data_IF_199660932688
#
_entry.id   IF_199660932688
#
_cell.length_a   1.000
_cell.length_b   1.000
_cell.length_c   1.000
_cell.angle_alpha   90.00
_cell.angle_beta   90.00
_cell.angle_gamma   90.00
#
_symmetry.space_group_name_H-M   'P 1'
#
loop_
_entity.id
_entity.type
_entity.pdbx_description
1 polymer ?
#
# COMPACT_ATOMS: atom_id res chain seq x y z
N UNK A 1 -0.07 51.27 -27.96
CA UNK A 1 -0.73 50.55 -28.21
C UNK A 1 -0.23 49.48 -29.03
N UNK A 2 0.37 48.07 -28.09
CA UNK A 2 0.91 47.22 -28.87
C UNK A 2 1.26 45.86 -28.04
N UNK A 3 0.56 44.71 -27.70
CA UNK A 3 1.21 43.69 -28.11
C UNK A 3 1.29 42.78 -26.03
N UNK A 4 0.76 43.21 -25.05
CA UNK A 4 1.00 42.09 -23.90
C UNK A 4 -0.31 40.97 -24.00
N UNK A 5 -1.42 40.99 -24.63
CA UNK A 5 -2.37 39.96 -24.70
C UNK A 5 -2.43 38.05 -25.62
N UNK A 6 -1.20 38.11 -26.04
CA UNK A 6 -1.02 36.97 -27.03
C UNK A 6 -0.52 36.26 -27.06
N UNK A 7 0.55 36.33 -25.78
CA UNK A 7 1.22 34.92 -25.26
C UNK A 7 0.60 34.30 -23.89
N UNK A 8 -0.03 34.67 -23.32
CA UNK A 8 -0.82 34.27 -22.23
C UNK A 8 -1.92 33.22 -22.70
N UNK A 9 -2.55 33.74 -23.56
CA UNK A 9 -3.70 32.39 -24.25
C UNK A 9 -3.11 31.49 -24.94
N UNK A 10 -2.21 31.53 -25.92
CA UNK A 10 -1.39 30.85 -26.47
C UNK A 10 -0.64 29.76 -25.53
N UNK A 11 -0.10 29.88 -24.18
CA UNK A 11 0.68 28.94 -23.51
C UNK A 11 -0.83 28.27 -22.71
N UNK A 12 -1.84 28.73 -22.69
CA UNK A 12 -2.77 27.99 -22.23
C UNK A 12 -3.72 27.23 -23.07
N UNK A 13 -3.83 27.55 -24.39
CA UNK A 13 -4.08 26.18 -25.52
C UNK A 13 -2.98 25.30 -25.49
N UNK A 14 -1.38 25.25 -25.35
CA UNK A 14 -0.55 24.43 -25.20
C UNK A 14 -0.87 23.29 -24.43
N UNK A 15 -1.10 24.15 -22.83
CA UNK A 15 -1.35 23.34 -22.10
C UNK A 15 -2.43 22.59 -21.92
N UNK A 16 -3.86 23.09 -22.57
CA UNK A 16 -4.74 22.32 -22.88
C UNK A 16 -4.74 21.06 -23.80
N UNK A 17 -3.89 21.11 -24.74
CA UNK A 17 -3.50 20.34 -25.57
C UNK A 17 -2.94 19.18 -25.20
N UNK A 18 -1.67 19.95 -24.31
CA UNK A 18 -1.11 18.70 -23.57
C UNK A 18 -2.13 17.88 -22.71
N UNK A 19 -2.61 18.63 -21.74
CA UNK A 19 -3.85 17.76 -20.79
C UNK A 19 -4.84 16.46 -21.90
N UNK A 20 -5.03 17.43 -23.13
CA UNK A 20 -5.97 16.48 -23.57
C UNK A 20 -5.20 15.20 -24.66
N UNK A 21 -3.86 15.05 -24.64
CA UNK A 21 -3.17 13.85 -24.88
C UNK A 21 -2.76 12.70 -23.89
N UNK A 22 -3.24 13.54 -23.04
CA UNK A 22 -2.88 12.47 -21.28
C UNK A 22 -4.49 11.99 -21.04
N UNK A 23 -5.49 12.67 -21.91
CA UNK A 23 -7.10 11.54 -21.82
C UNK A 23 -7.72 10.91 -22.83
N UNK A 24 -6.39 9.59 -23.01
CA UNK A 24 -7.09 8.77 -23.62
C UNK A 24 -7.85 7.90 -22.15
N UNK A 25 -8.98 7.45 -22.68
CA UNK A 25 -9.61 6.36 -21.41
C UNK A 25 -9.45 5.24 -21.99
N UNK A 26 -8.32 5.00 -20.48
CA UNK A 26 -8.19 3.76 -20.31
C UNK A 26 -9.23 3.48 -19.81
N UNK A 27 -10.50 2.91 -20.22
CA UNK A 27 -11.05 2.36 -19.74
C UNK A 27 -10.74 0.66 -20.02
N UNK A 28 -9.92 0.28 -19.43
CA UNK A 28 -9.76 -1.19 -18.63
C UNK A 28 -10.45 -1.47 -17.48
N UNK A 29 -11.97 -1.64 -17.90
CA UNK A 29 -12.31 -2.52 -17.57
C UNK A 29 -11.99 -3.43 -17.46
N UNK A 30 -10.84 -4.17 -17.28
CA UNK A 30 -10.20 -5.73 -17.24
C UNK A 30 -10.56 -6.19 -15.86
N UNK A 31 -11.38 -6.83 -16.15
CA UNK A 31 -12.26 -8.08 -15.18
C UNK A 31 -10.69 -8.67 -15.51
N UNK A 32 -9.87 -9.28 -14.33
CA UNK A 32 -8.97 -9.88 -13.86
C UNK A 32 -8.59 -10.28 -15.46
N UNK A 33 -7.70 -10.56 -16.59
CA UNK A 33 -7.30 -10.98 -17.36
C UNK A 33 -6.30 -11.81 -16.98
N UNK A 34 -6.37 -13.03 -17.32
CA UNK A 34 -5.15 -14.21 -16.74
C UNK A 34 -4.27 -13.99 -17.33
N UNK A 35 -3.55 -12.89 -18.49
CA UNK A 35 -2.52 -12.85 -19.30
C UNK A 35 -2.13 -11.17 -18.57
N UNK A 36 -1.06 -11.48 -17.62
CA UNK A 36 -0.24 -9.70 -17.66
C UNK A 36 0.39 -8.94 -18.70
N UNK A 37 0.04 -8.09 -18.74
CA UNK A 37 0.23 -7.20 -20.36
C UNK A 37 1.92 -7.27 -20.11
N UNK A 38 2.50 -7.09 -19.23
CA UNK A 38 3.75 -6.66 -18.86
C UNK A 38 4.81 -7.31 -18.18
N UNK A 39 3.95 -8.66 -18.54
CA UNK A 39 4.94 -10.31 -17.67
C UNK A 39 6.07 -10.08 -18.17
N UNK A 40 7.01 -9.40 -19.73
CA UNK A 40 8.35 -9.81 -19.54
C UNK A 40 8.99 -8.56 -19.46
N UNK A 41 8.43 -7.58 -18.58
CA UNK A 41 9.15 -6.73 -17.86
C UNK A 41 8.89 -7.20 -16.25
N UNK A 42 7.74 -6.90 -15.82
CA UNK A 42 7.37 -7.76 -14.74
C UNK A 42 8.73 -8.91 -13.97
N UNK A 43 8.43 -10.15 -14.63
CA UNK A 43 8.94 -11.12 -14.36
C UNK A 43 10.57 -11.28 -13.82
N UNK A 44 11.53 -10.16 -14.72
CA UNK A 44 12.91 -9.67 -14.57
C UNK A 44 13.26 -8.81 -13.21
N UNK A 45 12.12 -7.60 -12.82
CA UNK A 45 11.92 -6.97 -11.70
C UNK A 45 11.71 -7.45 -10.43
N UNK A 46 10.61 -8.95 -10.95
CA UNK A 46 10.46 -10.17 -9.75
C UNK A 46 11.19 -10.38 -9.47
N UNK A 47 12.35 -10.79 -10.37
CA UNK A 47 13.18 -11.75 -10.07
C UNK A 47 14.51 -11.13 -9.29
N UNK A 48 14.58 -9.64 -9.69
CA UNK A 48 15.60 -9.02 -8.75
C UNK A 48 15.28 -8.75 -7.10
N UNK A 49 13.76 -8.26 -7.00
CA UNK A 49 13.01 -7.82 -5.83
C UNK A 49 13.41 -9.40 -5.19
N UNK A 50 13.34 -10.68 -5.40
CA UNK A 50 12.88 -12.10 -4.44
C UNK A 50 14.52 -12.22 -4.67
N UNK A 51 15.45 -12.02 -5.53
CA UNK A 51 16.99 -12.46 -4.88
C UNK A 51 17.34 -11.23 -4.10
N UNK A 52 17.04 -10.23 -3.89
CA UNK A 52 17.03 -8.99 -3.00
C UNK A 52 16.55 -9.38 -1.50
N UNK A 53 14.85 -9.83 -1.44
CA UNK A 53 14.71 -11.06 -0.58
C UNK A 53 15.39 -12.06 0.03
N UNK A 54 15.70 -13.07 -0.86
CA UNK A 54 16.26 -14.15 -0.73
C UNK A 54 17.75 -14.58 0.53
N UNK A 55 18.66 -12.94 -0.10
CA UNK A 55 20.06 -12.65 0.20
C UNK A 55 20.20 -12.00 1.29
N UNK A 56 19.01 -10.82 1.42
CA UNK A 56 19.15 -9.62 2.30
C UNK A 56 17.78 -10.04 3.29
N UNK A 57 16.56 -9.49 2.90
CA UNK A 57 15.88 -9.37 3.91
C UNK A 57 14.90 -10.69 4.44
N UNK A 58 15.03 -11.83 4.43
CA UNK A 58 14.83 -12.71 4.63
C UNK A 58 15.59 -13.44 6.07
N UNK A 59 16.54 -13.45 5.21
CA UNK A 59 18.07 -13.82 6.56
C UNK A 59 17.85 -12.44 7.62
N UNK A 60 17.81 -11.24 7.56
CA UNK A 60 17.81 -10.35 8.78
C UNK A 60 16.27 -10.56 9.21
N UNK A 61 15.37 -11.06 8.36
CA UNK A 61 13.55 -11.30 9.29
C UNK A 61 14.01 -12.07 10.06
N UNK A 62 14.29 -13.49 9.71
CA UNK A 62 15.03 -14.70 10.80
C UNK A 62 15.96 -14.53 11.63
N UNK A 63 16.84 -13.78 11.77
CA UNK A 63 17.22 -13.09 12.91
C UNK A 63 16.72 -12.41 13.59
N UNK A 64 15.80 -11.69 13.19
CA UNK A 64 15.37 -10.77 13.84
C UNK A 64 14.47 -11.66 14.69
N UNK A 65 13.57 -12.50 14.25
CA UNK A 65 12.44 -13.40 14.87
C UNK A 65 13.39 -14.52 16.38
N UNK A 66 14.55 -14.55 15.66
CA UNK A 66 15.46 -15.36 16.26
C UNK A 66 15.72 -15.19 17.49
N UNK A 67 16.34 -13.53 17.56
CA UNK A 67 17.11 -12.39 18.86
C UNK A 67 15.53 -11.98 19.65
N UNK A 68 14.84 -11.60 19.18
CA UNK A 68 13.36 -10.91 19.74
C UNK A 68 12.28 -12.21 19.94
N UNK A 69 11.81 -11.99 21.16
CA UNK A 69 10.75 -12.91 21.87
C UNK A 69 9.80 -12.18 21.44
N UNK A 70 8.80 -12.75 21.31
CA UNK A 70 7.35 -12.95 20.89
C UNK A 70 6.58 -12.03 21.05
N UNK A 71 6.34 -11.34 22.23
CA UNK A 71 5.87 -10.26 23.22
C UNK A 71 6.61 -8.74 22.36
N UNK A 72 8.06 -8.68 21.75
CA UNK A 72 8.29 -7.30 21.80
C UNK A 72 8.57 -7.65 20.36
N UNK A 73 8.44 -8.78 19.04
CA UNK A 73 8.34 -8.92 18.08
C UNK A 73 6.49 -7.92 17.70
N UNK A 74 5.63 -8.52 18.44
CA UNK A 74 4.08 -8.16 18.05
C UNK A 74 3.87 -6.61 18.79
N UNK A 75 4.27 -6.32 19.90
CA UNK A 75 4.36 -5.04 20.26
C UNK A 75 5.42 -3.66 19.49
N UNK A 76 6.01 -4.49 18.98
CA UNK A 76 7.04 -3.89 17.59
C UNK A 76 5.88 -3.61 16.41
N UNK A 77 5.33 -4.33 15.66
CA UNK A 77 4.92 -4.65 15.33
C UNK A 77 3.00 -4.06 15.12
N UNK A 78 2.27 -4.07 16.28
CA UNK A 78 1.37 -3.16 16.76
C UNK A 78 1.56 -1.45 16.80
N UNK A 79 2.66 -1.15 17.00
CA UNK A 79 3.37 0.10 16.66
C UNK A 79 3.02 0.68 15.63
N UNK A 80 3.56 -0.13 14.52
CA UNK A 80 3.94 0.01 13.16
C UNK A 80 2.45 0.12 12.74
N UNK A 81 1.32 -1.01 12.63
CA UNK A 81 0.01 -1.04 12.57
C UNK A 81 -0.81 0.27 13.60
N UNK A 82 -0.18 0.74 14.15
CA UNK A 82 -1.21 1.82 15.24
C UNK A 82 -0.77 3.09 14.33
N UNK A 83 0.40 3.44 14.02
CA UNK A 83 1.07 4.64 13.08
C UNK A 83 0.02 4.61 11.49
N UNK A 84 -0.04 3.23 11.37
CA UNK A 84 -0.61 2.99 9.74
C UNK A 84 -2.21 3.35 10.02
N UNK A 85 -2.60 3.13 10.82
CA UNK A 85 -4.29 3.52 11.39
C UNK A 85 -4.50 4.88 11.14
N UNK A 86 -3.46 6.00 10.95
CA UNK A 86 -3.57 7.25 10.51
C UNK A 86 -3.65 7.32 8.84
N UNK A 87 -3.05 6.47 8.02
CA UNK A 87 -3.31 6.21 6.84
C UNK A 87 -5.18 6.04 6.76
N UNK A 88 -5.03 4.94 7.59
CA UNK A 88 -6.47 4.04 7.51
C UNK A 88 -7.54 5.15 7.50
N UNK A 89 -7.60 6.12 8.79
CA UNK A 89 -8.60 6.81 8.86
C UNK A 89 -8.60 7.86 7.81
N UNK A 90 -7.93 8.46 7.39
CA UNK A 90 -7.44 9.28 6.22
C UNK A 90 -7.97 9.18 5.44
N UNK A 91 -7.88 7.58 4.72
CA UNK A 91 -8.55 6.95 3.48
C UNK A 91 -10.05 6.34 3.70
N UNK A 92 -10.73 6.03 4.78
CA UNK A 92 -11.89 6.36 5.55
C UNK A 92 -13.02 7.27 5.04
N UNK A 93 -12.30 8.59 5.32
CA UNK A 93 -12.95 9.91 5.41
C UNK A 93 -13.06 10.03 4.09
N UNK A 94 -12.21 9.83 3.40
CA UNK A 94 -12.17 10.05 1.98
C UNK A 94 -13.17 9.21 0.82
N UNK A 95 -13.26 8.36 1.45
CA UNK A 95 -14.16 7.41 1.23
C UNK A 95 -15.44 7.14 1.58
N UNK A 96 -15.33 8.26 2.25
CA UNK A 96 -17.34 8.57 2.66
C UNK A 96 -17.46 7.02 4.16
N UNK A 97 -16.57 6.60 4.35
CA UNK A 97 -17.15 5.61 5.68
C UNK A 97 -16.89 6.13 7.23
N UNK A 98 -17.70 6.69 7.85
CA UNK A 98 -17.96 7.38 8.84
C UNK A 98 -17.61 6.57 9.77
N UNK A 99 -18.44 5.30 9.78
CA UNK A 99 -18.33 3.91 10.78
C UNK A 99 -16.71 3.65 10.93
N UNK A 100 -16.07 3.49 9.74
CA UNK A 100 -15.16 3.00 9.89
C UNK A 100 -14.05 3.86 10.31
N UNK A 101 -13.81 5.14 9.73
CA UNK A 101 -13.10 6.35 10.63
C UNK A 101 -13.62 6.26 12.17
N UNK A 102 -14.93 6.27 12.58
CA UNK A 102 -14.77 5.98 13.40
C UNK A 102 -14.30 5.14 14.48
N UNK A 103 -14.15 3.99 14.04
CA UNK A 103 -13.41 3.07 14.43
C UNK A 103 -11.97 2.73 14.55
N UNK A 104 -11.59 2.94 13.47
CA UNK A 104 -10.26 3.60 13.30
C UNK A 104 -9.71 4.87 14.47
N UNK A 105 -10.39 5.57 14.24
CA UNK A 105 -10.03 7.33 15.24
C UNK A 105 -9.85 6.35 17.00
N UNK A 106 -11.25 5.05 17.35
CA UNK A 106 -11.16 5.04 18.83
C UNK A 106 -9.99 4.32 18.93
N UNK A 107 -9.60 3.22 17.67
CA UNK A 107 -8.25 2.73 17.54
C UNK A 107 -7.19 3.19 18.40
N UNK A 108 -6.88 4.53 17.37
CA UNK A 108 -5.83 5.28 17.25
C UNK A 108 -5.77 6.07 19.15
N UNK A 109 -7.13 6.65 19.14
CA UNK A 109 -6.78 7.17 20.87
C UNK A 109 -6.77 5.78 21.77
N UNK A 110 -7.21 4.83 21.74
CA UNK A 110 -6.97 3.98 22.64
C UNK A 110 -5.63 2.90 22.66
N UNK A 111 -4.93 2.96 21.91
CA UNK A 111 -3.53 2.17 21.46
C UNK A 111 -2.78 2.98 21.73
N UNK A 112 -3.04 4.52 21.72
CA UNK A 112 -1.91 5.50 21.68
C UNK A 112 -2.09 5.36 23.40
N UNK A 113 -3.19 5.76 23.62
CA UNK A 113 -3.25 6.30 24.64
C UNK A 113 -3.03 5.04 26.42
N UNK A 114 -3.75 3.88 26.23
CA UNK A 114 -3.87 3.00 27.06
C UNK A 114 -2.91 1.42 26.57
N UNK A 115 -2.72 1.84 25.16
CA UNK A 115 -1.80 0.71 24.81
C UNK A 115 -0.22 1.25 24.57
N UNK A 116 0.55 2.33 25.36
CA UNK A 116 2.04 2.65 25.74
C UNK A 116 2.71 2.78 23.73
N UNK A 117 1.37 4.02 23.56
CA UNK A 117 1.71 3.97 21.89
C UNK A 117 1.66 3.08 20.57
N UNK A 118 0.87 2.46 21.18
CA UNK A 118 0.27 1.48 20.25
C UNK A 118 0.85 0.21 20.50
N UNK A 119 1.58 0.04 21.48
CA UNK A 119 2.52 -1.55 21.82
C UNK A 119 2.02 -2.40 22.21
N UNK A 120 0.67 -2.34 23.01
CA UNK A 120 -0.33 -2.97 22.79
C UNK A 120 -1.80 -2.68 22.43
N UNK A 121 -1.91 -3.86 21.04
CA UNK A 121 -3.43 -3.26 20.84
C UNK A 121 -4.65 -3.44 21.42
N UNK A 122 -4.78 -3.21 22.73
CA UNK A 122 -6.20 -2.70 23.19
C UNK A 122 -6.97 -2.67 22.35
N UNK A 123 -7.55 -1.97 21.27
CA UNK A 123 -8.63 -1.75 20.80
C UNK A 123 -9.04 -3.03 20.21
N UNK A 124 -8.25 -4.13 19.29
CA UNK A 124 -8.64 -5.11 19.11
C UNK A 124 -9.35 -6.12 20.27
N UNK A 125 -8.89 -6.17 21.02
CA UNK A 125 -9.38 -6.77 22.65
C UNK A 125 -10.65 -5.85 23.43
N UNK A 126 -11.54 -4.36 22.75
CA UNK A 126 -12.51 -3.72 22.53
C UNK A 126 -13.83 -4.48 21.47
N UNK A 127 -12.92 -4.89 20.67
CA UNK A 127 -13.78 -5.61 19.53
C UNK A 127 -13.80 -4.58 18.50
N UNK A 128 -12.99 -3.63 18.64
CA UNK A 128 -12.67 -2.56 17.32
C UNK A 128 -11.84 -3.26 16.36
N UNK A 129 -12.63 -3.78 15.25
CA UNK A 129 -11.38 -4.65 13.70
C UNK A 129 -10.85 -3.38 13.24
N UNK A 130 -9.90 -3.52 13.00
CA UNK A 130 -8.95 -2.75 12.21
C UNK A 130 -9.15 -2.79 10.51
N UNK A 131 -9.67 -1.43 10.15
CA UNK A 131 -9.56 -1.67 8.95
C UNK A 131 -8.45 -1.24 7.78
N UNK A 132 -8.17 -1.89 6.90
CA UNK A 132 -7.15 -1.73 6.30
C UNK A 132 -7.51 -1.15 5.17
N UNK A 133 -7.03 -0.02 4.52
CA UNK A 133 -7.38 1.28 3.73
C UNK A 133 -6.23 1.87 3.33
N UNK A 134 -5.95 2.35 2.07
CA UNK A 134 -5.02 2.71 1.34
C UNK A 134 -5.37 3.65 0.32
N UNK A 135 -4.82 5.13 -0.46
CA UNK A 135 -5.02 5.61 -1.18
C UNK A 135 -5.47 5.30 -2.46
N UNK A 136 -4.70 4.02 -3.16
CA UNK A 136 -5.33 3.55 -4.09
C UNK A 136 -6.73 2.28 -3.98
N UNK A 137 -7.21 2.30 -2.83
CA UNK A 137 -8.51 1.38 -2.46
C UNK A 137 -9.60 2.96 -2.58
N UNK A 138 -9.46 4.22 -1.90
CA UNK A 138 -9.72 5.37 -2.03
C UNK A 138 -9.91 5.93 -4.39
N UNK A 139 -9.20 5.54 -4.41
CA UNK A 139 -8.94 5.96 -5.94
C UNK A 139 -10.11 5.04 -6.83
N UNK A 140 -9.73 3.57 -6.02
CA UNK A 140 -11.00 2.62 -6.24
C UNK A 140 -12.85 3.30 -6.47
N UNK A 141 -12.79 3.67 -4.90
CA UNK A 141 -13.93 3.71 -4.33
C UNK A 141 -14.54 4.94 -5.37
N UNK A 142 -13.83 5.83 -5.59
CA UNK A 142 -13.91 6.42 -6.39
C UNK A 142 -13.87 6.36 -7.88
N UNK A 143 -14.21 5.42 -8.74
CA UNK A 143 -14.40 4.44 -9.76
C UNK A 143 -12.95 4.41 -10.56
N UNK A 144 -11.86 4.63 -9.93
CA UNK A 144 -10.36 4.86 -10.89
C UNK A 144 -10.13 3.05 -10.88
N UNK A 145 -10.09 2.69 -11.93
CA UNK A 145 -10.06 1.24 -12.43
C UNK A 145 -8.40 1.02 -11.78
N UNK A 146 -7.80 -0.12 -11.91
CA UNK A 146 -6.59 -0.55 -11.27
C UNK A 146 -5.55 -0.30 -12.84
N UNK A 147 -5.92 -0.63 -13.79
CA UNK A 147 -4.88 -0.68 -14.28
C UNK A 147 -4.39 -1.96 -14.71
N UNK A 148 -3.21 -2.31 -15.23
CA UNK A 148 -2.16 -3.23 -15.37
C UNK A 148 -1.35 -3.62 -14.31
N UNK A 149 -1.47 -4.85 -14.02
CA UNK A 149 -0.21 -4.92 -13.03
C UNK A 149 1.30 -4.38 -13.41
N UNK A 150 1.74 -4.59 -12.38
CA UNK A 150 3.08 -3.91 -12.94
C UNK A 150 4.13 -4.70 -11.42
N UNK A 151 5.29 -5.02 -11.28
CA UNK A 151 5.75 -4.89 -10.10
C UNK A 151 6.99 -3.78 -9.96
N UNK A 152 7.22 -3.15 -9.01
CA UNK A 152 7.78 -2.34 -8.84
C UNK A 152 9.00 -2.70 -8.11
N UNK A 153 10.59 -1.68 -8.68
CA UNK A 153 11.93 -2.00 -8.04
C UNK A 153 11.73 -1.94 -6.42
N UNK A 154 11.95 -3.03 -5.28
CA UNK A 154 11.85 -2.88 -4.36
C UNK A 154 10.84 -2.83 -3.21
N UNK A 155 9.70 -2.59 -3.91
CA UNK A 155 8.27 -2.03 -3.35
C UNK A 155 7.23 -3.72 -3.56
N UNK A 156 7.99 -4.12 -4.85
CA UNK A 156 7.32 -5.48 -5.42
C UNK A 156 5.58 -5.75 -5.78
N UNK A 157 4.57 -6.30 -5.97
CA UNK A 157 3.33 -6.33 -6.33
C UNK A 157 2.67 -5.30 -6.08
N UNK A 158 2.13 -4.63 -7.75
CA UNK A 158 1.25 -3.56 -7.75
C UNK A 158 0.55 -3.49 -8.92
N UNK A 159 -0.32 -2.68 -9.04
CA UNK A 159 -0.97 -2.31 -10.31
C UNK A 159 -1.20 -0.52 -10.34
N UNK A 160 -1.10 -0.24 -11.82
CA UNK A 160 -1.02 0.98 -12.37
C UNK A 160 -1.41 2.11 -11.41
N UNK A 161 -2.92 1.96 -10.99
CA UNK A 161 -3.64 2.64 -10.03
C UNK A 161 -3.12 2.56 -8.63
N UNK A 162 -2.22 1.47 -8.22
CA UNK A 162 -2.16 1.26 -7.04
C UNK A 162 -0.50 1.88 -6.61
N UNK A 163 -0.07 2.14 -7.33
CA UNK A 163 1.75 2.18 -7.69
C UNK A 163 1.59 3.67 -7.67
N UNK A 164 0.99 4.06 -8.35
CA UNK A 164 0.78 5.61 -8.52
C UNK A 164 -0.02 5.82 -6.60
N UNK A 165 -0.64 5.47 -6.06
CA UNK A 165 -1.30 5.85 -5.24
C UNK A 165 -0.40 5.65 -3.62
N UNK A 166 0.55 4.95 -3.74
CA UNK A 166 1.61 4.75 -3.08
C UNK A 166 2.23 6.18 -2.56
N UNK A 167 2.18 7.17 -3.53
CA UNK A 167 2.98 8.36 -3.12
C UNK A 167 2.11 9.29 -2.40
N UNK A 168 0.91 9.82 -2.70
CA UNK A 168 0.29 10.28 -1.35
C UNK A 168 0.10 9.52 -0.33
N UNK A 169 -0.07 8.37 -0.07
CA UNK A 169 -0.14 7.57 1.29
C UNK A 169 1.11 7.63 2.30
N UNK A 170 2.20 8.14 1.29
CA UNK A 170 3.68 9.04 2.12
C UNK A 170 3.35 9.68 2.75
N UNK A 171 2.43 11.00 2.56
CA UNK A 171 2.19 12.34 3.51
C UNK A 171 1.34 11.44 4.73
N UNK A 172 0.91 10.52 5.06
CA UNK A 172 0.46 9.93 6.79
C UNK A 172 1.60 9.09 6.98
N UNK A 173 2.66 8.83 6.67
CA UNK A 173 3.57 7.64 7.12
C UNK A 173 5.08 8.98 8.05
N UNK A 174 4.74 8.75 9.38
CA UNK A 174 5.15 9.69 10.62
C UNK A 174 6.75 9.94 10.02
N UNK A 175 7.32 8.49 9.21
CA UNK A 175 8.98 9.23 9.03
C UNK A 175 9.52 9.92 8.22
N UNK A 176 8.54 10.30 7.52
CA UNK A 176 8.83 11.48 6.55
C UNK A 176 8.79 12.76 7.39
N UNK A 177 8.38 12.83 8.66
CA UNK A 177 8.64 13.95 9.31
C UNK A 177 9.91 13.62 9.93
N UNK A 178 10.69 12.90 10.38
CA UNK A 178 11.52 12.73 11.14
C UNK A 178 13.04 13.43 10.21
N UNK A 179 13.41 14.49 10.82
CA UNK A 179 14.85 15.41 9.72
C UNK A 179 16.11 14.49 10.15
N UNK A 180 16.00 13.89 11.17
CA UNK A 180 17.29 13.39 11.90
C UNK A 180 17.37 11.82 11.03
N UNK A 181 18.41 12.02 9.66
CA UNK A 181 18.43 10.78 8.49
C UNK A 181 18.74 9.93 9.08
N UNK A 182 19.26 8.95 9.84
CA UNK A 182 20.24 7.91 10.60
C UNK A 182 18.38 7.38 11.58
N UNK A 183 17.80 8.22 12.32
CA UNK A 183 16.89 7.39 13.14
C UNK A 183 15.98 7.51 11.87
N UNK A 184 15.26 7.94 10.99
CA UNK A 184 14.15 7.82 9.76
C UNK A 184 14.76 6.52 9.58
N UNK A 185 15.72 6.38 8.96
CA UNK A 185 16.52 5.05 8.38
C UNK A 185 16.71 3.83 9.18
N UNK A 186 16.59 3.86 10.10
CA UNK A 186 16.55 2.81 11.17
C UNK A 186 14.90 2.60 11.43
N UNK A 187 14.40 3.49 12.09
CA UNK A 187 13.11 2.94 11.84
C UNK A 187 12.01 2.23 10.39
N UNK A 188 12.52 3.38 9.51
CA UNK A 188 12.02 2.48 8.15
C UNK A 188 12.61 0.63 8.01
N UNK A 189 13.77 0.54 8.17
CA UNK A 189 14.67 -0.72 8.44
C UNK A 189 13.98 -1.41 8.80
N UNK A 190 13.51 -1.08 10.42
CA UNK A 190 12.53 -2.38 11.42
C UNK A 190 11.17 -2.58 10.56
N UNK A 191 10.64 -1.36 10.34
CA UNK A 191 9.16 -1.59 9.63
C UNK A 191 9.60 -2.68 8.92
N UNK A 192 10.21 -2.63 7.47
CA UNK A 192 10.61 -3.08 6.54
C UNK A 192 10.83 -4.74 7.06
N UNK A 193 11.59 -4.72 7.83
CA UNK A 193 12.22 -5.84 8.77
C UNK A 193 11.31 -6.83 9.38
N UNK A 194 10.43 -6.14 10.10
CA UNK A 194 9.22 -6.93 11.14
C UNK A 194 8.31 -7.55 9.84
N UNK A 195 7.75 -6.22 9.12
CA UNK A 195 6.61 -6.65 7.73
C UNK A 195 7.01 -8.21 7.39
N UNK A 196 8.65 -7.97 6.82
CA UNK A 196 8.86 -9.40 6.27
C UNK A 196 8.95 -10.30 7.13
N UNK A 197 9.23 -10.55 8.84
CA UNK A 197 9.33 -11.52 9.22
C UNK A 197 7.60 -11.94 9.74
N UNK A 198 6.40 -11.25 9.34
CA UNK A 198 5.67 -11.63 10.11
C UNK A 198 4.89 -12.61 8.72
N UNK A 199 5.54 -12.25 6.91
CA UNK A 199 5.31 -12.84 6.15
C UNK A 199 6.16 -14.03 5.93
N UNK A 200 6.85 -14.32 6.86
CA UNK A 200 7.67 -15.74 6.61
C UNK A 200 6.84 -17.11 6.93
N UNK A 201 6.06 -17.18 7.89
CA UNK A 201 4.87 -18.14 7.29
C UNK A 201 4.01 -18.14 6.23
N UNK A 202 3.45 -17.43 5.95
CA UNK A 202 3.09 -17.44 4.83
C UNK A 202 3.44 -17.97 3.90
N UNK A 203 4.26 -17.58 3.39
CA UNK A 203 5.48 -17.85 2.54
C UNK A 203 5.49 -19.05 2.03
N UNK A 204 5.55 -19.85 3.39
CA UNK A 204 5.32 -22.13 3.09
C UNK A 204 3.92 -22.31 2.53
N UNK A 205 3.28 -20.95 2.25
CA UNK A 205 2.01 -21.58 1.40
C UNK A 205 1.94 -21.54 -0.32
N UNK A 206 3.40 -20.87 -0.44
CA UNK A 206 3.18 -20.04 -2.19
C UNK A 206 3.99 -22.02 -3.24
N UNK A 207 2.86 -21.82 -3.83
CA UNK A 207 3.29 -23.65 -4.79
C UNK A 207 3.61 -22.90 -5.77
N UNK A 208 3.82 -23.77 -6.68
CA UNK A 208 3.96 -23.66 -8.43
C UNK A 208 5.19 -22.42 -8.48
N UNK A 209 4.55 -21.60 -9.68
CA UNK A 209 5.20 -20.67 -10.12
C UNK A 209 5.17 -19.55 -8.95
N UNK A 210 6.09 -18.78 -8.36
CA UNK A 210 6.35 -18.07 -7.61
C UNK A 210 6.09 -16.35 -7.70
N UNK A 211 6.00 -16.47 -9.24
CA UNK A 211 5.55 -14.89 -9.51
C UNK A 211 3.99 -14.35 -10.10
N UNK A 212 3.64 -16.39 -10.40
CA UNK A 212 2.07 -15.91 -10.92
C UNK A 212 1.32 -16.47 -9.68
N UNK A 213 1.76 -17.10 -8.58
CA UNK A 213 1.02 -17.16 -7.37
C UNK A 213 1.17 -15.74 -6.51
N UNK A 214 2.16 -15.11 -6.69
CA UNK A 214 2.26 -13.86 -5.90
C UNK A 214 1.40 -12.76 -6.97
N UNK A 215 1.15 -12.65 -7.56
CA UNK A 215 0.51 -11.75 -8.77
C UNK A 215 -0.89 -12.17 -7.94
N UNK A 216 -1.68 -13.43 -8.55
CA UNK A 216 -2.62 -13.95 -8.30
C UNK A 216 -3.35 -13.43 -6.70
N UNK A 217 -2.55 -13.57 -5.82
CA UNK A 217 -2.98 -13.55 -4.73
C UNK A 217 -2.93 -11.75 -4.45
N UNK A 218 -2.31 -11.09 -5.04
CA UNK A 218 -2.35 -9.83 -4.97
C UNK A 218 -3.18 -8.99 -5.13
N UNK A 219 -3.66 -9.30 -7.23
CA UNK A 219 -4.92 -8.75 -7.35
C UNK A 219 -6.38 -9.40 -6.96
N UNK A 220 -6.40 -10.72 -6.51
CA UNK A 220 -7.60 -11.22 -5.71
C UNK A 220 -7.87 -10.37 -4.50
N UNK A 221 -6.80 -10.46 -3.55
CA UNK A 221 -6.67 -9.29 -2.06
C UNK A 221 -6.80 -8.27 -2.69
N UNK A 222 -6.64 -7.35 -3.69
CA UNK A 222 -6.81 -5.97 -3.66
C UNK A 222 -8.35 -5.89 -4.55
N UNK A 223 -8.61 -6.75 -5.27
CA UNK A 223 -9.73 -6.70 -5.98
C UNK A 223 -10.91 -6.79 -4.34
N UNK A 224 -11.05 -7.61 -3.91
CA UNK A 224 -11.78 -8.24 -2.50
C UNK A 224 -11.84 -6.50 -1.42
N UNK A 225 -10.64 -5.88 -1.40
CA UNK A 225 -9.93 -4.81 -0.35
C UNK A 225 -10.91 -4.00 -1.17
N UNK A 226 -10.71 -3.27 -2.45
CA UNK A 226 -11.60 -2.12 -2.70
C UNK A 226 -13.10 -2.10 -3.07
N UNK A 227 -13.68 -3.84 -2.96
CA UNK A 227 -15.03 -3.87 -2.60
C UNK A 227 -15.25 -4.35 -1.35
N UNK A 228 -14.77 -3.51 -0.40
CA UNK A 228 -15.64 -3.76 1.26
C UNK A 228 -15.31 -5.06 1.08
N UNK A 229 -14.75 -6.31 0.57
CA UNK A 229 -15.14 -7.88 0.87
C UNK A 229 -16.49 -8.08 0.09
N UNK A 230 -17.33 -7.32 -0.40
CA UNK A 230 -18.39 -7.40 -1.28
C UNK A 230 -17.84 -8.31 -2.63
N UNK A 231 -17.41 -9.31 -3.06
CA UNK A 231 -17.22 -10.04 -4.18
C UNK A 231 -18.28 -10.70 -4.98
N UNK A 232 -18.76 -9.99 -5.97
CA UNK A 232 -19.68 -10.63 -6.52
C UNK A 232 -19.52 -11.84 -7.22
N UNK A 233 -20.22 -12.60 -6.70
CA UNK A 233 -19.48 -14.35 -7.56
C UNK A 233 -20.56 -14.86 -8.57
N UNK A 234 -19.98 -14.49 -9.71
CA UNK A 234 -20.23 -14.62 -10.92
C UNK A 234 -21.04 -16.22 -11.51
N UNK A 235 -21.78 -16.99 -10.42
CA UNK A 235 -22.37 -18.43 -10.81
C UNK A 235 -23.51 -18.45 -11.73
#
# INVERSE_FOLDING_TARGET
MRRIGAGVIERFTQACVCASLLLAPVAATQAATEEDPWESVNRPIFKFNDTLDTYALKPLAKGYQAVTPQFLEDGIHNIFRNLGDVTNLVNDVLQLKPHAAGVDTARLIVNTTFGLGGFFDVGTKMGLQRNDEDFGQTLGYWGLGSGPYVVIPFLGPSTVRDGLAKYPDTYTEPYRYIDHVPTRNSIFALDVIDTRANLLSAEKLITGDKYVFIRNAYLQNREFKVKDGEVEDDF
#
